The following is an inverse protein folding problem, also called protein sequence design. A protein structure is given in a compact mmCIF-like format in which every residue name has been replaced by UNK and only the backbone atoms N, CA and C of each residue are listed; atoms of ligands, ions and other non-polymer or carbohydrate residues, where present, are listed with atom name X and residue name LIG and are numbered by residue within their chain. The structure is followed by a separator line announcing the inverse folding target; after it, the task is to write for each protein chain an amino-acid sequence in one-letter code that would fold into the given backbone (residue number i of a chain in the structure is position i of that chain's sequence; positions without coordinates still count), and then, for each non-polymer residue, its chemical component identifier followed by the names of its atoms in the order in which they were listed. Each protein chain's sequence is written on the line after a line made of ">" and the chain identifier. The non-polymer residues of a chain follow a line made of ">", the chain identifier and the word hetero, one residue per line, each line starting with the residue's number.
data_IF_775506353152
#
_entry.id   IF_775506353152
#
_cell.length_a   1.000
_cell.length_b   1.000
_cell.length_c   1.000
_cell.angle_alpha   90.00
_cell.angle_beta   90.00
_cell.angle_gamma   90.00
#
_symmetry.space_group_name_H-M   'P 1'
#
loop_
_entity.id
_entity.type
_entity.pdbx_description
1 polymer ?
#
# COMPACT_ATOMS: atom_id res chain seq x y z
N UNK A 1 12.78 -15.10 16.57
CA UNK A 1 11.60 -15.48 15.68
C UNK A 1 11.41 -14.10 14.90
N UNK A 2 11.10 -14.58 13.61
CA UNK A 2 10.83 -13.28 12.15
C UNK A 2 9.54 -13.15 12.68
N UNK A 3 9.45 -11.96 13.23
CA UNK A 3 7.82 -11.41 13.18
C UNK A 3 7.35 -11.21 12.01
N UNK A 4 6.44 -11.48 11.50
CA UNK A 4 5.48 -11.02 10.89
C UNK A 4 4.99 -9.33 10.61
N UNK A 5 4.61 -8.44 9.17
CA UNK A 5 4.51 -7.12 9.41
C UNK A 5 3.46 -6.57 10.38
N UNK A 6 2.52 -7.30 10.29
CA UNK A 6 1.41 -7.00 10.79
C UNK A 6 1.47 -6.86 12.52
N UNK A 7 2.44 -8.18 12.86
CA UNK A 7 2.67 -8.88 14.40
C UNK A 7 3.45 -7.50 14.31
N UNK A 8 4.34 -6.97 14.03
CA UNK A 8 5.10 -5.76 14.50
C UNK A 8 4.53 -4.30 14.57
N UNK A 9 3.41 -4.29 13.71
CA UNK A 9 2.52 -3.22 13.77
C UNK A 9 1.55 -2.87 14.83
N UNK A 10 1.36 -4.07 15.78
CA UNK A 10 0.50 -4.18 17.18
C UNK A 10 1.26 -4.01 18.33
N UNK A 11 2.58 -4.38 18.19
CA UNK A 11 3.85 -4.13 19.23
C UNK A 11 4.43 -2.67 18.93
N UNK A 12 3.74 -1.26 18.16
CA UNK A 12 3.78 -0.25 18.50
C UNK A 12 2.72 0.11 19.42
N UNK A 13 3.20 1.02 20.26
CA UNK A 13 2.68 1.54 21.12
C UNK A 13 2.58 3.30 21.60
N UNK A 14 1.43 4.21 21.03
CA UNK A 14 1.42 5.35 20.56
C UNK A 14 1.61 6.23 22.08
N UNK A 15 1.56 6.16 23.03
CA UNK A 15 1.62 6.63 24.69
C UNK A 15 2.88 5.99 25.08
N UNK A 16 4.09 5.19 24.38
CA UNK A 16 5.14 4.96 24.93
C UNK A 16 6.08 6.52 24.78
N UNK A 17 7.29 6.68 25.58
CA UNK A 17 8.30 8.10 25.61
C UNK A 17 8.78 7.92 24.31
N UNK A 18 8.93 6.83 23.44
CA UNK A 18 9.76 6.67 22.20
C UNK A 18 9.08 7.26 20.76
N UNK A 19 8.79 8.21 20.55
CA UNK A 19 8.32 8.29 18.92
C UNK A 19 8.02 7.20 18.41
N UNK A 20 6.97 6.94 17.05
CA UNK A 20 6.56 5.93 16.71
C UNK A 20 7.62 5.72 15.33
N UNK A 21 8.63 6.64 15.44
CA UNK A 21 9.48 6.30 14.14
C UNK A 21 10.40 5.36 14.95
N UNK A 22 10.95 6.04 16.11
CA UNK A 22 12.10 5.14 16.82
C UNK A 22 11.28 3.61 17.19
N UNK A 23 10.03 3.91 17.42
CA UNK A 23 9.68 2.05 17.69
C UNK A 23 9.76 1.57 16.51
N UNK A 24 9.25 1.64 14.92
CA UNK A 24 9.46 1.18 13.64
C UNK A 24 10.97 0.86 13.41
N UNK A 25 11.74 1.88 14.12
CA UNK A 25 13.53 1.38 13.39
C UNK A 25 13.87 0.45 14.56
N UNK A 26 13.46 0.69 16.13
CA UNK A 26 13.61 -1.28 16.37
C UNK A 26 13.08 -2.29 16.56
N UNK A 27 11.95 -2.23 15.30
CA UNK A 27 11.39 -3.41 15.16
C UNK A 27 11.69 -3.87 13.73
N UNK A 28 12.52 -2.75 13.40
CA UNK A 28 12.72 -2.98 11.81
C UNK A 28 11.32 -3.24 10.70
N UNK A 29 10.86 -1.92 10.89
CA UNK A 29 9.40 -1.62 10.31
C UNK A 29 9.52 -0.62 9.46
N UNK A 30 9.05 -0.77 8.29
CA UNK A 30 8.80 0.61 7.86
C UNK A 30 8.29 1.34 8.07
N UNK A 31 8.62 2.73 8.16
CA UNK A 31 7.38 4.08 8.87
C UNK A 31 6.25 3.91 8.03
N UNK A 32 6.02 3.77 6.92
CA UNK A 32 5.72 4.43 5.91
C UNK A 32 4.16 2.89 6.14
N UNK A 33 4.60 1.77 6.38
CA UNK A 33 4.12 0.53 6.48
C UNK A 33 2.99 0.74 7.93
N UNK A 34 3.34 1.31 8.70
CA UNK A 34 2.64 1.50 10.28
C UNK A 34 1.34 2.71 9.72
N UNK A 35 1.68 3.96 9.07
CA UNK A 35 0.29 4.61 9.02
C UNK A 35 -0.28 3.76 7.16
N UNK A 36 -0.13 2.86 6.44
CA UNK A 36 -0.60 2.17 5.75
C UNK A 36 -1.97 1.91 6.15
N UNK A 37 -3.31 2.12 5.94
CA UNK A 37 -4.22 1.63 6.17
C UNK A 37 -4.91 0.93 5.07
N UNK A 38 -5.33 -0.55 4.92
CA UNK A 38 -5.86 -1.33 3.86
C UNK A 38 -7.26 -0.77 3.44
N UNK A 39 -7.31 0.38 2.54
CA UNK A 39 -8.76 0.67 2.70
C UNK A 39 -9.47 -0.55 1.15
N UNK A 40 -10.68 -1.08 1.56
CA UNK A 40 -10.92 -1.53 0.30
C UNK A 40 -11.18 -0.68 -1.13
N UNK A 41 -11.40 -0.74 -1.97
CA UNK A 41 -11.85 0.12 -3.21
C UNK A 41 -12.80 0.11 -2.96
N UNK A 42 -13.63 1.71 -3.44
CA UNK A 42 -14.76 2.08 -3.74
C UNK A 42 -15.43 1.81 -4.89
N UNK A 43 -17.11 1.72 -4.98
CA UNK A 43 -17.39 1.49 -6.11
C UNK A 43 -17.05 2.31 -7.16
N UNK A 44 -16.75 3.80 -7.06
CA UNK A 44 -16.65 4.50 -8.00
C UNK A 44 -15.08 4.50 -8.48
N UNK A 45 -13.98 3.82 -7.72
CA UNK A 45 -12.58 3.63 -8.07
C UNK A 45 -12.74 2.35 -8.65
N UNK A 46 -13.66 1.26 -8.48
CA UNK A 46 -14.06 0.18 -9.17
C UNK A 46 -14.45 0.49 -10.46
N UNK A 47 -15.71 1.51 -10.92
CA UNK A 47 -16.14 1.77 -11.89
C UNK A 47 -15.27 2.51 -12.79
N UNK A 48 -14.43 3.20 -12.18
CA UNK A 48 -13.50 3.61 -13.15
C UNK A 48 -12.57 2.91 -13.66
N UNK A 49 -12.07 1.82 -12.79
CA UNK A 49 -11.15 0.91 -13.34
C UNK A 49 -11.22 -0.02 -14.16
N UNK A 50 -13.49 -0.03 -14.19
CA UNK A 50 -13.52 -1.08 -15.19
C UNK A 50 -13.60 -0.33 -16.76
N UNK A 51 -13.58 0.91 -16.87
CA UNK A 51 -13.97 2.21 -18.06
C UNK A 51 -12.65 2.02 -18.41
N UNK A 52 -11.30 2.09 -17.74
CA UNK A 52 -10.09 2.16 -17.80
C UNK A 52 -9.92 0.98 -18.93
N UNK A 53 -10.52 -0.06 -18.67
CA UNK A 53 -9.86 -1.50 -18.91
C UNK A 53 -10.65 -1.63 -20.49
N UNK A 54 -12.15 -1.15 -20.37
CA UNK A 54 -13.05 -0.74 -21.72
C UNK A 54 -12.12 -0.04 -22.81
N UNK A 55 -11.62 1.25 -22.24
CA UNK A 55 -11.42 2.16 -22.88
C UNK A 55 -9.76 1.53 -23.45
N UNK A 56 -8.75 0.68 -23.05
CA UNK A 56 -7.46 0.05 -23.45
C UNK A 56 -7.68 -1.16 -24.53
N UNK A 57 -9.33 -2.17 -24.55
CA UNK A 57 -9.71 -3.05 -25.14
C UNK A 57 -10.33 -1.96 -26.68
N UNK A 58 -10.64 -1.05 -26.89
CA UNK A 58 -11.25 -0.23 -27.69
C UNK A 58 -10.28 0.45 -28.30
N UNK A 59 -9.29 0.83 -27.49
CA UNK A 59 -8.09 1.47 -28.44
C UNK A 59 -6.83 1.08 -28.38
N UNK A 60 -6.24 -0.03 -28.47
CA UNK A 60 -5.05 -0.91 -28.18
C UNK A 60 -3.73 -0.21 -28.51
N UNK A 61 -3.45 0.41 -27.17
CA UNK A 61 -1.95 1.41 -27.64
C UNK A 61 -0.76 0.39 -27.76
N UNK A 62 -0.47 -0.12 -29.39
CA UNK A 62 0.32 -0.83 -29.76
C UNK A 62 1.35 -0.03 -29.52
N UNK A 63 2.45 0.66 -28.58
CA UNK A 63 3.43 0.96 -28.90
C UNK A 63 4.38 -0.62 -29.58
N UNK A 64 4.35 -0.11 -30.90
CA UNK A 64 4.81 -0.93 -31.61
C UNK A 64 6.88 -0.82 -31.33
N UNK A 65 7.12 -1.57 -31.40
CA UNK A 65 8.84 -1.74 -30.88
C UNK A 65 9.55 -1.65 -32.86
N UNK A 66 8.91 -0.62 -32.76
CA UNK A 66 9.50 -0.08 -34.10
C UNK A 66 11.00 0.27 -33.77
N UNK A 67 12.10 -0.57 -33.48
CA UNK A 67 13.49 0.01 -33.08
C UNK A 67 14.09 -1.07 -33.92
#
# INVERSE_FOLDING_TARGET
>A
MNFSLDEKRVMIDPLAELTIREQCLLLDLPVSSYYYSAKPISVEDEALMALLDEHYLQYPCVMGHDY
#
